data_IF_968041612435
#
_entry.id   IF_968041612435
#
_cell.length_a   1.000
_cell.length_b   1.000
_cell.length_c   1.000
_cell.angle_alpha   90.00
_cell.angle_beta   90.00
_cell.angle_gamma   90.00
#
_symmetry.space_group_name_H-M   'P 1'
#
loop_
_entity.id
_entity.type
_entity.pdbx_description
1 polymer ?
#
# COMPACT_ATOMS: atom_id res chain seq x y z
N UNK A 1 -18.11 -4.95 1.58
CA UNK A 1 -17.02 -4.30 2.10
C UNK A 1 -15.54 -5.10 1.75
N UNK A 2 -16.11 -6.15 1.25
CA UNK A 2 -14.91 -7.33 0.37
C UNK A 2 -13.75 -6.59 -0.42
N UNK A 3 -14.29 -5.39 -1.03
CA UNK A 3 -13.26 -5.55 -2.62
C UNK A 3 -11.95 -4.60 -2.26
N UNK A 4 -12.26 -3.73 -0.64
CA UNK A 4 -10.99 -3.09 -0.34
C UNK A 4 -9.54 -3.36 0.22
N UNK A 5 -9.19 -4.55 0.31
CA UNK A 5 -8.39 -5.25 0.36
C UNK A 5 -7.82 -5.94 -0.17
N UNK A 6 -8.72 -6.49 -0.66
CA UNK A 6 -8.17 -7.11 -2.44
C UNK A 6 -7.51 -6.13 -3.46
N UNK A 7 -8.18 -5.19 -3.57
CA UNK A 7 -7.97 -4.15 -3.94
C UNK A 7 -6.33 -3.67 -3.97
N UNK A 8 -6.05 -3.25 -2.88
CA UNK A 8 -5.02 -2.91 -2.47
C UNK A 8 -3.99 -4.03 -2.10
N UNK A 9 -4.17 -5.32 -1.82
CA UNK A 9 -3.22 -6.38 -2.25
C UNK A 9 -2.63 -6.51 -3.76
N UNK A 10 -3.84 -6.69 -4.81
CA UNK A 10 -3.28 -6.52 -6.19
C UNK A 10 -2.27 -5.47 -6.45
N UNK A 11 -3.29 -4.09 -6.29
CA UNK A 11 -1.84 -2.99 -6.38
C UNK A 11 -0.86 -2.99 -5.89
N UNK A 12 -0.44 -3.47 -4.86
CA UNK A 12 1.01 -4.16 -4.02
C UNK A 12 1.66 -4.78 -4.75
N UNK A 13 0.93 -5.56 -5.34
CA UNK A 13 1.79 -7.20 -6.20
C UNK A 13 2.27 -6.53 -7.46
N UNK A 14 1.33 -5.77 -7.92
CA UNK A 14 1.65 -4.77 -9.13
C UNK A 14 2.83 -3.57 -9.17
N UNK A 15 2.57 -2.95 -7.84
CA UNK A 15 3.98 -2.35 -8.01
C UNK A 15 5.08 -2.42 -7.44
N UNK A 16 5.35 -3.88 -7.04
CA UNK A 16 6.59 -4.99 -6.40
C UNK A 16 7.19 -5.20 -7.77
N UNK A 17 6.40 -5.18 -8.85
CA UNK A 17 6.94 -5.33 -10.71
C UNK A 17 6.93 -4.29 -11.39
N UNK A 18 6.87 -3.32 -10.78
CA UNK A 18 6.72 -1.82 -11.68
C UNK A 18 7.74 -0.94 -11.78
N UNK A 19 8.91 -1.06 -10.54
CA UNK A 19 9.99 -0.62 -10.89
C UNK A 19 9.59 0.66 -9.95
N UNK A 20 8.32 1.37 -9.83
CA UNK A 20 8.25 2.51 -9.33
C UNK A 20 7.60 2.78 -7.53
N UNK A 21 9.28 3.13 -6.73
CA UNK A 21 9.06 3.16 -5.72
C UNK A 21 7.69 4.12 -5.08
N UNK A 22 7.44 5.32 -5.70
CA UNK A 22 6.31 6.05 -5.32
C UNK A 22 5.54 5.32 -4.94
N UNK A 23 4.65 4.65 -6.13
CA UNK A 23 3.86 3.26 -6.43
C UNK A 23 3.69 2.42 -5.55
N UNK A 24 4.87 1.86 -5.04
CA UNK A 24 5.23 0.95 -3.92
C UNK A 24 4.86 1.26 -2.56
N UNK A 25 5.58 2.67 -2.25
CA UNK A 25 4.84 2.80 -1.27
C UNK A 25 3.64 3.30 -0.90
N UNK A 26 2.94 4.51 -2.21
CA UNK A 26 1.67 4.57 -1.63
C UNK A 26 1.05 2.61 -1.90
N UNK A 27 1.09 2.17 -2.93
CA UNK A 27 0.25 0.75 -2.95
C UNK A 27 0.44 -0.36 -0.94
N UNK A 28 1.39 -0.04 -0.75
CA UNK A 28 2.23 -0.81 0.51
C UNK A 28 1.29 0.11 1.72
N UNK A 29 1.23 1.26 1.37
CA UNK A 29 0.68 2.04 2.69
C UNK A 29 -0.75 2.04 2.34
N UNK A 30 -1.19 1.99 1.49
CA UNK A 30 -2.86 1.54 1.42
C UNK A 30 -2.83 0.57 1.95
N UNK A 31 -2.02 -0.66 1.63
CA UNK A 31 -2.75 -2.20 2.36
C UNK A 31 -2.90 -2.12 3.75
N UNK A 32 -1.58 -1.47 3.99
CA UNK A 32 -1.54 -1.08 5.87
C UNK A 32 -3.04 -0.82 6.23
N UNK A 33 -3.47 0.60 5.72
CA UNK A 33 -4.57 0.69 6.20
C UNK A 33 -5.74 -0.22 5.94
N UNK A 34 -5.78 -0.39 5.04
CA UNK A 34 -7.08 -1.39 4.77
C UNK A 34 -6.82 -2.62 5.67
N UNK A 35 -6.01 -2.95 6.41
CA UNK A 35 -5.68 -3.91 6.65
C UNK A 35 -5.63 -4.09 8.10
N UNK A 36 -5.33 -2.84 8.49
CA UNK A 36 -4.88 -2.63 9.98
C UNK A 36 -6.11 -1.09 10.98
N UNK A 37 -6.82 -1.02 9.75
CA UNK A 37 -7.05 0.58 9.96
C UNK A 37 -6.29 1.56 10.31
N UNK A 38 -5.15 1.46 10.16
CA UNK A 38 -4.06 2.99 10.59
C UNK A 38 -3.10 2.89 9.29
N UNK A 39 -3.47 4.45 9.58
CA UNK A 39 -2.99 5.66 8.42
C UNK A 39 -1.50 5.64 8.24
N UNK A 40 -0.70 5.31 7.21
CA UNK A 40 1.01 5.50 7.48
C UNK A 40 0.94 6.87 7.65
N UNK A 41 2.15 7.48 8.22
CA UNK A 41 2.28 9.22 8.34
C UNK A 41 3.40 9.58 6.81
N UNK A 42 3.64 10.81 6.71
CA UNK A 42 4.66 10.38 5.85
C UNK A 42 6.06 10.20 6.31
N UNK A 43 6.76 10.03 7.70
CA UNK A 43 7.61 10.17 8.32
C UNK A 43 7.26 8.27 7.85
N UNK A 44 6.82 7.49 8.43
CA UNK A 44 6.45 6.13 8.49
C UNK A 44 6.44 5.75 7.28
N UNK A 45 5.56 6.28 5.96
CA UNK A 45 6.18 6.12 4.84
C UNK A 45 7.80 6.29 4.37
N UNK A 46 8.68 6.99 4.69
CA UNK A 46 10.16 7.27 4.18
C UNK A 46 10.98 5.95 5.06
N UNK A 47 10.22 4.99 5.21
CA UNK A 47 11.25 3.67 5.90
C UNK A 47 10.37 2.33 5.52
N UNK A 48 9.47 2.77 4.64
CA UNK A 48 8.79 1.89 3.33
C UNK A 48 9.75 0.82 2.66
#
# INVERSE_FOLDING_TARGET
MENTIEQARTRYAAAIKGGDDAEFIAAKSALIAATTGTVVTAEQAAYI
#
